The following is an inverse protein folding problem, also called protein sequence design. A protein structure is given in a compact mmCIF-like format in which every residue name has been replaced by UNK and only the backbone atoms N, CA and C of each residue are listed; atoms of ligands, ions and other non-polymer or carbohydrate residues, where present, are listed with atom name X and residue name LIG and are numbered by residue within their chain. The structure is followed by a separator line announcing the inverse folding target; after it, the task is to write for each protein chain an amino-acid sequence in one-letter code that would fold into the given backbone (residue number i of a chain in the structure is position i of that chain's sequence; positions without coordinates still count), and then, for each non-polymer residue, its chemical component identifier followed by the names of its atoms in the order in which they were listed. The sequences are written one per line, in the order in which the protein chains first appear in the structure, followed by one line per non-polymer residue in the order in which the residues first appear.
data_IF_891521014506
#
_entry.id   IF_891521014506
#
_cell.length_a   1.000
_cell.length_b   1.000
_cell.length_c   1.000
_cell.angle_alpha   90.00
_cell.angle_beta   90.00
_cell.angle_gamma   90.00
#
_symmetry.space_group_name_H-M   'P 1'
#
loop_
_entity.id
_entity.type
_entity.pdbx_description
1 polymer ?
#
# COMPACT_ATOMS: atom_id res chain seq x y z
N UNK A 1 -20.20 14.74 5.13
CA UNK A 1 -19.24 14.06 4.19
C UNK A 1 -17.81 14.67 4.39
N UNK A 2 -16.99 13.40 4.75
CA UNK A 2 -15.44 13.71 4.74
C UNK A 2 -14.88 13.83 3.40
N UNK A 3 -14.10 14.89 2.91
CA UNK A 3 -13.48 14.90 1.64
C UNK A 3 -12.04 14.43 1.75
N UNK A 4 -12.38 12.95 1.40
CA UNK A 4 -10.71 12.40 1.34
C UNK A 4 -10.08 13.06 -0.15
N UNK A 5 -9.03 14.21 0.53
CA UNK A 5 -7.94 14.18 -0.11
C UNK A 5 -7.45 13.52 -0.81
N UNK A 6 -7.09 13.18 -2.19
CA UNK A 6 -6.57 12.33 -2.37
C UNK A 6 -4.90 12.78 -1.99
N UNK A 7 -4.28 11.19 -2.32
CA UNK A 7 -2.66 11.68 -1.67
C UNK A 7 -1.74 12.59 -2.63
N UNK A 8 -2.02 12.40 -3.97
CA UNK A 8 -1.82 13.63 -5.10
C UNK A 8 -2.08 14.34 -4.58
N UNK A 9 -3.05 14.98 -4.05
CA UNK A 9 -3.69 16.39 -4.09
C UNK A 9 -2.73 16.85 -3.09
N UNK A 10 -2.65 15.87 -1.55
CA UNK A 10 -1.80 16.36 -0.08
C UNK A 10 -0.54 16.90 -0.93
N UNK A 11 0.07 15.81 -1.70
CA UNK A 11 1.46 15.85 -2.26
C UNK A 11 1.51 17.37 -3.15
N UNK A 12 0.92 17.47 -3.96
CA UNK A 12 0.90 18.66 -4.72
C UNK A 12 0.85 20.20 -4.16
N UNK A 13 0.04 20.04 -3.04
CA UNK A 13 -0.27 21.26 -2.20
C UNK A 13 1.32 21.30 -1.37
N UNK A 14 2.19 20.65 -0.41
CA UNK A 14 3.06 20.13 0.23
C UNK A 14 3.75 20.59 -0.98
N UNK A 15 4.47 20.44 -1.73
CA UNK A 15 5.60 20.52 -2.77
C UNK A 15 5.34 22.12 -3.33
N UNK A 16 4.40 22.50 -3.62
CA UNK A 16 3.64 23.83 -3.74
C UNK A 16 3.92 24.58 -2.89
N UNK A 17 4.09 24.63 -1.59
CA UNK A 17 3.82 25.10 -0.41
C UNK A 17 6.14 25.03 -0.04
N UNK A 18 6.11 24.21 -0.30
CA UNK A 18 7.92 23.97 -0.27
C UNK A 18 8.61 24.92 -1.36
N UNK A 19 7.93 25.24 -2.49
CA UNK A 19 8.04 25.43 -3.70
C UNK A 19 8.07 27.17 -3.81
N UNK A 20 6.98 27.67 -3.18
CA UNK A 20 6.68 29.08 -2.73
C UNK A 20 7.79 29.63 -1.46
N UNK A 21 7.93 28.63 -0.29
CA UNK A 21 9.24 28.75 1.01
C UNK A 21 10.22 29.26 0.05
N UNK A 22 10.94 28.25 -0.36
CA UNK A 22 11.86 28.29 -1.42
C UNK A 22 12.55 29.88 -2.41
N UNK A 23 10.98 29.46 -3.15
CA UNK A 23 11.51 31.00 -3.90
C UNK A 23 11.44 32.39 -3.45
N UNK A 24 10.66 32.69 -2.41
CA UNK A 24 10.52 33.29 -1.11
C UNK A 24 11.73 34.00 -0.82
N UNK A 25 11.90 33.26 -0.05
CA UNK A 25 13.88 32.90 0.69
C UNK A 25 15.12 33.01 -0.27
N UNK A 26 14.76 32.87 -1.24
CA UNK A 26 15.70 32.95 -2.59
C UNK A 26 15.66 34.36 -3.04
N UNK A 27 14.92 35.12 -3.21
CA UNK A 27 14.06 36.12 -3.23
C UNK A 27 14.83 37.26 -2.27
N UNK A 28 14.37 36.71 -1.20
CA UNK A 28 14.42 37.34 0.17
C UNK A 28 16.12 37.95 0.23
N UNK A 29 16.89 36.58 0.10
CA UNK A 29 18.22 36.16 0.45
C UNK A 29 19.08 37.48 -0.85
N UNK A 30 18.54 36.93 -2.51
CA UNK A 30 18.80 38.44 -3.00
C UNK A 30 18.80 39.67 -3.19
N UNK A 31 17.33 40.33 -2.70
CA UNK A 31 17.48 41.64 -2.06
C UNK A 31 18.09 41.56 -1.00
N UNK A 32 18.35 41.41 0.25
CA UNK A 32 19.40 41.72 0.83
C UNK A 32 20.77 41.90 0.84
N UNK A 33 21.03 40.56 -0.04
CA UNK A 33 22.57 41.04 -1.19
C UNK A 33 22.38 41.99 -1.39
N UNK A 34 21.29 42.58 -2.85
CA UNK A 34 21.29 43.33 -3.33
C UNK A 34 20.97 45.01 -2.27
N UNK A 35 20.47 44.79 -1.36
CA UNK A 35 20.21 45.96 -0.49
C UNK A 35 21.67 46.15 0.37
N UNK A 36 22.36 45.24 0.96
CA UNK A 36 23.85 44.92 1.28
C UNK A 36 24.71 45.79 0.21
N UNK A 37 25.02 45.40 -0.90
CA UNK A 37 25.85 45.62 -1.99
C UNK A 37 25.40 47.18 -2.58
N UNK A 38 24.22 47.73 -2.40
CA UNK A 38 23.60 49.07 -2.96
C UNK A 38 24.42 49.95 -2.35
N UNK A 39 25.62 49.95 -1.36
CA UNK A 39 26.91 51.19 -1.03
C UNK A 39 27.62 51.20 -1.88
N UNK A 40 27.84 49.59 -2.56
CA UNK A 40 29.08 49.35 -3.87
C UNK A 40 28.89 50.06 -5.09
N UNK A 41 27.81 49.14 -5.76
CA UNK A 41 27.94 49.25 -7.16
C UNK A 41 26.64 48.60 -7.71
N UNK A 42 25.67 49.30 -8.50
CA UNK A 42 24.60 49.21 -9.59
C UNK A 42 24.93 48.65 -10.26
N UNK A 43 25.10 46.86 -10.21
CA UNK A 43 25.34 46.08 -11.46
C UNK A 43 23.88 44.88 -11.62
N UNK A 44 23.55 45.01 -13.13
CA UNK A 44 22.57 44.22 -13.37
C UNK A 44 22.96 42.68 -13.33
N UNK A 45 24.48 42.15 -13.34
CA UNK A 45 24.83 40.92 -12.61
C UNK A 45 24.01 40.38 -11.66
N UNK A 46 23.75 41.24 -10.87
CA UNK A 46 23.43 40.87 -9.24
C UNK A 46 21.79 40.69 -9.45
N UNK A 47 21.04 41.52 -10.17
CA UNK A 47 19.51 41.24 -10.57
C UNK A 47 19.25 39.44 -11.59
N UNK A 48 20.01 39.60 -12.40
CA UNK A 48 20.29 38.32 -13.01
C UNK A 48 20.47 37.61 -12.03
N UNK A 49 21.35 37.48 -11.63
CA UNK A 49 21.66 36.06 -10.84
C UNK A 49 20.54 35.90 -9.58
N UNK A 50 19.63 37.15 -9.30
CA UNK A 50 18.17 36.58 -8.19
C UNK A 50 17.34 35.60 -9.09
N UNK A 51 17.54 35.89 -10.42
CA UNK A 51 16.20 35.74 -11.34
C UNK A 51 16.59 34.34 -11.69
N UNK A 52 17.82 33.89 -12.09
CA UNK A 52 18.22 32.59 -11.89
C UNK A 52 18.14 31.59 -10.78
N UNK A 53 18.52 32.30 -10.10
CA UNK A 53 18.11 31.41 -8.61
C UNK A 53 16.89 31.15 -8.43
N UNK A 54 16.20 32.00 -8.38
CA UNK A 54 14.93 31.67 -8.39
C UNK A 54 13.99 30.90 -9.49
N UNK A 55 14.27 31.24 -10.19
CA UNK A 55 13.77 29.84 -11.70
C UNK A 55 14.29 28.79 -11.36
N UNK A 56 15.67 28.41 -10.78
CA UNK A 56 16.16 27.28 -10.41
C UNK A 56 15.59 26.68 -9.48
N UNK A 57 15.15 27.26 -8.07
CA UNK A 57 14.52 26.65 -6.62
C UNK A 57 13.13 26.11 -7.33
N UNK A 58 12.65 26.98 -8.68
CA UNK A 58 11.20 26.22 -8.82
C UNK A 58 11.22 25.67 -9.67
N UNK A 59 12.42 24.96 -10.28
CA UNK A 59 12.41 23.95 -11.70
C UNK A 59 13.01 22.67 -10.43
N UNK A 60 13.28 23.30 -9.74
CA UNK A 60 13.97 22.31 -8.46
C UNK A 60 12.27 21.34 -7.73
N UNK A 61 11.75 22.35 -7.35
CA UNK A 61 10.31 21.80 -6.63
C UNK A 61 9.63 21.42 -7.49
N UNK A 62 9.37 21.70 -8.54
CA UNK A 62 8.37 20.76 -9.49
C UNK A 62 8.87 19.64 -9.71
N UNK A 63 10.31 19.31 -10.61
CA UNK A 63 10.97 18.33 -10.78
C UNK A 63 10.89 17.33 -9.46
N UNK A 64 10.54 17.64 -8.03
CA UNK A 64 11.15 17.05 -6.64
C UNK A 64 9.41 16.36 -7.06
N UNK A 65 8.39 17.80 -6.79
CA UNK A 65 7.14 17.26 -6.85
C UNK A 65 6.56 15.68 -7.36
N UNK A 66 7.03 16.10 -9.29
CA UNK A 66 6.55 15.09 -9.47
C UNK A 66 7.33 13.63 -9.76
N UNK A 67 8.65 13.70 -8.92
CA UNK A 67 9.57 12.43 -8.80
C UNK A 67 9.25 11.57 -7.26
N UNK A 68 8.43 12.42 -6.16
CA UNK A 68 7.76 11.80 -5.33
C UNK A 68 6.07 11.59 -5.97
N UNK A 69 5.77 12.34 -6.47
CA UNK A 69 4.67 11.91 -6.97
C UNK A 69 4.41 10.21 -7.88
N UNK A 70 6.06 10.24 -8.48
CA UNK A 70 5.63 8.69 -9.46
C UNK A 70 6.06 7.78 -8.42
N UNK A 71 6.94 7.74 -7.43
CA UNK A 71 7.55 7.43 -6.70
C UNK A 71 6.48 6.61 -5.82
N UNK A 72 6.00 7.11 -5.20
CA UNK A 72 4.85 6.70 -3.82
C UNK A 72 3.33 6.79 -4.67
N UNK A 73 3.06 7.06 -5.41
CA UNK A 73 1.54 6.87 -5.91
C UNK A 73 1.57 5.75 -7.26
N UNK A 74 2.62 5.37 -7.55
CA UNK A 74 2.66 4.25 -8.65
C UNK A 74 3.00 3.12 -7.45
N UNK A 75 3.81 3.05 -6.34
CA UNK A 75 3.79 2.21 -5.76
C UNK A 75 2.61 1.45 -5.13
N UNK A 76 1.58 2.72 -4.80
CA UNK A 76 0.84 2.58 -3.93
C UNK A 76 -0.39 2.05 -5.04
N UNK A 77 -0.33 2.33 -6.54
CA UNK A 77 -1.26 1.64 -7.40
C UNK A 77 -1.33 0.24 -7.33
N UNK A 78 0.24 0.15 -7.97
CA UNK A 78 0.74 -1.66 -7.91
C UNK A 78 0.24 -2.00 -6.80
N UNK A 79 0.31 -1.83 -5.44
CA UNK A 79 -0.30 -2.47 -4.59
C UNK A 79 -1.55 -2.72 -4.21
N UNK A 80 -2.39 -1.40 -4.60
CA UNK A 80 -3.74 -1.78 -5.03
C UNK A 80 -4.41 -2.14 -6.09
N UNK A 81 -3.78 -2.62 -7.60
CA UNK A 81 -3.83 -3.11 -7.97
C UNK A 81 -3.88 -5.36 -7.64
N UNK A 82 -2.77 -5.07 -7.04
CA UNK A 82 -2.22 -6.81 -6.67
C UNK A 82 -3.58 -7.09 -5.53
N UNK A 83 -4.05 -6.11 -5.16
CA UNK A 83 -4.77 -6.50 -4.01
C UNK A 83 -6.76 -6.57 -4.91
N UNK A 84 -6.37 -5.65 -5.51
CA UNK A 84 -8.28 -6.30 -6.75
C UNK A 84 -7.89 -7.62 -7.24
N UNK A 85 -6.73 -8.25 -7.95
CA UNK A 85 -6.36 -9.00 -8.29
C UNK A 85 -6.35 -10.26 -7.38
N UNK A 86 -6.47 -10.09 -6.17
CA UNK A 86 -6.35 -11.56 -5.11
C UNK A 86 -8.01 -11.29 -4.57
N UNK A 87 -8.61 -10.08 -4.68
CA UNK A 87 -9.82 -10.21 -4.52
C UNK A 87 -10.60 -10.77 -5.42
N UNK A 88 -10.64 -10.45 -6.54
CA UNK A 88 -11.23 -10.74 -7.45
C UNK A 88 -10.89 -12.44 -7.80
N UNK A 89 -9.88 -13.06 -7.88
CA UNK A 89 -9.56 -14.21 -8.11
C UNK A 89 -9.36 -15.05 -6.79
N UNK A 90 -8.87 -14.72 -5.71
CA UNK A 90 -8.84 -15.86 -4.78
C UNK A 90 -7.89 -16.31 -4.68
N UNK A 91 -7.18 -16.03 -5.90
CA UNK A 91 -6.00 -16.79 -6.09
C UNK A 91 -4.56 -16.40 -4.71
N UNK A 92 -4.42 -17.32 -3.30
CA UNK A 92 -3.67 -16.99 -2.67
C UNK A 92 -2.46 -17.72 -3.26
N UNK A 93 -2.27 -18.54 -4.31
CA UNK A 93 -0.95 -19.08 -4.58
C UNK A 93 0.20 -17.81 -5.74
N UNK A 94 -0.74 -16.45 -6.12
CA UNK A 94 0.60 -15.68 -6.79
C UNK A 94 1.17 -14.62 -5.42
N UNK A 95 2.67 -15.06 -5.71
CA UNK A 95 3.42 -14.39 -5.03
C UNK A 95 3.84 -13.38 -5.54
N UNK A 96 4.29 -12.18 -5.04
CA UNK A 96 4.75 -10.60 -5.32
C UNK A 96 6.48 -11.39 -5.34
N UNK A 97 6.70 -11.51 -6.80
CA UNK A 97 8.09 -11.57 -7.16
C UNK A 97 8.47 -10.20 -7.00
N UNK A 98 8.28 -9.40 -6.05
CA UNK A 98 8.90 -7.91 -6.51
C UNK A 98 10.36 -7.80 -6.34
N UNK A 99 11.30 -6.90 -7.34
CA UNK A 99 12.98 -7.06 -7.86
C UNK A 99 12.91 -5.66 -6.72
N UNK A 100 12.17 -5.17 -5.96
CA UNK A 100 12.39 -3.79 -5.55
C UNK A 100 12.67 -3.94 -4.09
N UNK A 101 14.29 -3.64 -3.70
CA UNK A 101 14.74 -3.21 -2.28
C UNK A 101 14.75 -1.97 -1.80
N UNK A 102 13.24 -1.28 -2.51
CA UNK A 102 12.39 -0.32 -1.33
C UNK A 102 11.51 -0.57 -0.68
N UNK A 103 10.81 0.53 0.62
CA UNK A 103 9.92 -0.23 1.52
C UNK A 103 8.55 -1.31 0.86
N UNK A 104 8.56 -0.61 -0.45
CA UNK A 104 7.36 -1.14 -1.26
C UNK A 104 7.42 -2.68 -1.66
N UNK A 105 8.90 -3.12 -1.71
CA UNK A 105 9.38 -4.18 -1.84
C UNK A 105 9.64 -5.24 -0.95
N UNK A 106 9.87 -4.97 0.39
CA UNK A 106 10.00 -5.37 1.63
C UNK A 106 8.22 -5.73 2.39
N UNK A 107 7.39 -4.43 2.08
CA UNK A 107 6.00 -4.76 2.24
C UNK A 107 5.62 -5.86 1.79
N UNK A 108 6.00 -6.07 0.17
CA UNK A 108 5.38 -6.72 -0.56
C UNK A 108 5.73 -8.50 -0.25
N UNK A 109 6.96 -8.48 -0.01
CA UNK A 109 7.43 -9.99 0.79
C UNK A 109 6.55 -10.16 2.19
N UNK A 110 7.04 -9.23 2.91
CA UNK A 110 5.79 -8.95 4.00
C UNK A 110 3.97 -9.88 3.78
N UNK A 111 3.84 -9.70 2.70
CA UNK A 111 2.44 -9.32 2.85
C UNK A 111 2.65 -11.23 1.95
N UNK A 112 2.94 -11.38 0.94
CA UNK A 112 3.32 -12.79 0.55
C UNK A 112 3.39 -13.86 1.68
N UNK A 113 3.89 -13.65 3.13
CA UNK A 113 4.35 -14.26 4.06
C UNK A 113 3.01 -13.96 4.88
N UNK A 114 2.24 -13.22 5.50
CA UNK A 114 0.70 -13.30 5.42
C UNK A 114 0.20 -14.24 4.83
N UNK A 115 0.04 -13.96 3.29
CA UNK A 115 -0.80 -14.98 2.16
C UNK A 115 -0.49 -16.14 2.64
N UNK A 116 1.05 -16.91 2.43
CA UNK A 116 0.86 -17.63 2.80
C UNK A 116 0.57 -18.83 4.02
N UNK A 117 0.75 -17.96 5.14
CA UNK A 117 -0.45 -18.75 6.69
C UNK A 117 -1.23 -18.36 6.35
N UNK A 118 -1.90 -17.56 5.88
CA UNK A 118 -3.47 -17.56 5.90
C UNK A 118 -4.16 -18.87 4.82
N UNK A 119 -3.78 -19.21 3.78
CA UNK A 119 -3.44 -20.41 2.92
C UNK A 119 -3.51 -21.89 3.64
N UNK A 120 -2.58 -22.05 4.40
CA UNK A 120 -2.07 -23.07 5.34
C UNK A 120 -3.47 -23.10 6.34
N UNK A 121 -3.36 -22.14 7.30
CA UNK A 121 -4.95 -22.01 8.14
C UNK A 121 -6.37 -22.56 7.78
N UNK A 122 -6.47 -21.53 6.40
CA UNK A 122 -7.81 -22.64 5.35
C UNK A 122 -7.72 -23.56 4.75
N UNK A 123 -6.39 -24.31 4.60
CA UNK A 123 -6.14 -25.86 4.52
C UNK A 123 -6.74 -26.39 5.47
N UNK A 124 -6.08 -26.14 6.83
CA UNK A 124 -6.10 -26.72 7.70
C UNK A 124 -7.64 -26.90 7.94
N UNK A 125 -8.46 -25.64 8.42
CA UNK A 125 -9.74 -25.48 8.29
C UNK A 125 -10.22 -26.98 7.64
N UNK A 126 -10.17 -26.87 6.29
CA UNK A 126 -11.12 -27.14 5.36
C UNK A 126 -10.73 -28.88 6.24
N UNK A 127 -9.30 -29.28 6.46
CA UNK A 127 -9.02 -30.72 6.67
C UNK A 127 -9.74 -31.06 8.00
N UNK A 128 -9.52 -30.26 8.54
CA UNK A 128 -10.65 -30.35 10.40
C UNK A 128 -12.36 -30.97 9.92
N UNK A 129 -12.74 -30.02 8.95
CA UNK A 129 -13.84 -29.66 8.42
C UNK A 129 -14.41 -31.61 7.33
N UNK A 130 -13.22 -32.28 6.84
CA UNK A 130 -13.63 -33.66 5.85
C UNK A 130 -13.40 -34.47 7.33
N UNK A 131 -12.69 -34.26 7.92
CA UNK A 131 -12.35 -35.23 9.37
C UNK A 131 -13.81 -35.28 10.07
N UNK A 132 -14.27 -34.06 10.45
CA UNK A 132 -15.86 -33.92 11.18
C UNK A 132 -16.72 -34.41 10.04
N UNK A 133 -16.82 -34.37 8.87
CA UNK A 133 -17.91 -34.79 7.88
C UNK A 133 -17.60 -36.82 7.80
N UNK A 134 -16.70 -37.07 7.99
CA UNK A 134 -16.18 -38.15 7.73
C UNK A 134 -16.66 -39.03 9.18
N UNK A 135 -16.20 -38.39 10.25
CA UNK A 135 -16.68 -39.26 12.08
C UNK A 135 -17.96 -39.11 11.87
N UNK A 136 -19.09 -37.98 11.26
CA UNK A 136 -20.12 -37.87 11.34
C UNK A 136 -21.01 -38.84 10.31
N UNK A 137 -20.54 -39.38 9.60
CA UNK A 137 -20.91 -40.19 8.74
C UNK A 137 -20.28 -41.96 9.37
N UNK A 138 -19.73 -41.98 9.82
CA UNK A 138 -19.20 -43.52 10.34
C UNK A 138 -20.28 -43.14 12.08
N UNK A 139 -20.61 -42.28 12.61
CA UNK A 139 -21.90 -42.38 13.94
C UNK A 139 -23.29 -42.49 12.99
N UNK A 140 -23.62 -41.95 11.74
CA UNK A 140 -24.72 -42.32 11.12
C UNK A 140 -24.89 -43.42 10.86
N UNK A 141 -23.69 -44.29 10.07
CA UNK A 141 -24.08 -46.07 10.17
C UNK A 141 -24.46 -46.54 11.05
N UNK A 142 -23.00 -45.80 12.50
CA UNK A 142 -23.47 -46.97 13.43
C UNK A 142 -24.85 -46.81 14.52
N UNK A 143 -25.21 -45.65 13.95
CA UNK A 143 -26.76 -45.50 14.57
C UNK A 143 -27.81 -46.46 13.99
N UNK A 144 -27.45 -46.36 12.39
CA UNK A 144 -28.20 -47.20 11.98
C UNK A 144 -28.25 -49.21 12.25
N UNK A 145 -27.13 -49.60 12.25
CA UNK A 145 -26.78 -51.14 12.98
C UNK A 145 -27.24 -50.75 14.61
N UNK A 146 -26.93 -49.72 15.47
CA UNK A 146 -27.43 -50.19 16.62
C UNK A 146 -29.21 -49.87 16.74
N UNK A 147 -29.64 -49.17 16.19
CA UNK A 147 -31.46 -48.93 15.78
C UNK A 147 -31.94 -50.25 15.11
N UNK A 148 -31.21 -51.14 14.09
CA UNK A 148 -31.43 -52.79 13.48
C UNK A 148 -31.42 -53.23 14.72
N UNK A 149 -30.76 -53.28 15.55
CA UNK A 149 -30.20 -54.27 16.83
C UNK A 149 -31.49 -54.18 17.64
N UNK A 150 -31.72 -52.93 18.23
CA UNK A 150 -32.89 -53.00 19.11
C UNK A 150 -34.42 -52.83 18.60
N UNK A 151 -34.55 -52.86 16.94
CA UNK A 151 -35.41 -53.39 16.39
C UNK A 151 -35.60 -55.11 16.41
N UNK A 152 -34.47 -55.90 16.36
CA UNK A 152 -34.33 -57.58 16.52
C UNK A 152 -34.46 -57.64 18.05
N UNK A 153 -33.82 -57.56 18.78
CA UNK A 153 -34.50 -57.52 20.09
C UNK A 153 -35.74 -57.28 20.53
N UNK A 154 -36.30 -56.20 20.16
CA UNK A 154 -37.74 -55.69 20.54
C UNK A 154 -38.62 -56.70 19.82
N UNK A 155 -38.52 -57.37 18.47
CA UNK A 155 -39.27 -58.61 18.38
C UNK A 155 -38.73 -59.82 18.73
N UNK A 156 -37.90 -59.93 19.24
CA UNK A 156 -37.15 -61.11 20.35
C UNK A 156 -38.29 -61.35 21.80
N UNK A 157 -38.53 -60.04 22.06
CA UNK A 157 -39.71 -60.11 23.30
C UNK A 157 -41.16 -60.28 22.86
N UNK A 158 -41.75 -60.10 21.61
CA UNK A 158 -42.89 -60.14 21.34
C UNK A 158 -43.41 -62.10 20.80
#
# INVERSE_FOLDING_TARGET
MKTTMTIKLTLLFAFGASAVLAATAASLTAVELVHRGQKILQSDAVLLMAMISGAAAVVVSICSALYFQRLVCGGLSRMRERFEDITETLDLSQRSKSPRLDEFGAGAVAFDRFMQRFESTISSVRASADVVAKSTAEIAVGNIELSARTEEQAASLQ
#
